data_IF_519094843584
#
_entry.id   IF_519094843584
#
_cell.length_a   1.000
_cell.length_b   1.000
_cell.length_c   1.000
_cell.angle_alpha   90.00
_cell.angle_beta   90.00
_cell.angle_gamma   90.00
#
_symmetry.space_group_name_H-M   'P 1'
#
loop_
_entity.id
_entity.type
_entity.pdbx_description
1 polymer ?
#
# COMPACT_ATOMS: atom_id res chain seq x y z
N UNK A 1 5.51 18.38 9.24
CA UNK A 1 4.51 19.03 9.88
C UNK A 1 2.92 18.89 8.32
N UNK A 2 3.02 19.74 7.39
CA UNK A 2 2.14 20.16 6.49
C UNK A 2 1.59 19.00 5.98
N UNK A 3 2.11 17.63 5.39
CA UNK A 3 2.04 16.49 5.06
C UNK A 3 1.12 15.20 5.96
N UNK A 4 1.66 15.34 7.60
CA UNK A 4 1.16 14.71 8.52
C UNK A 4 -0.29 15.19 9.02
N UNK A 5 -0.16 16.41 9.07
CA UNK A 5 -1.52 17.49 9.40
C UNK A 5 -2.70 17.04 8.27
N UNK A 6 -2.12 17.16 6.84
CA UNK A 6 -3.10 16.56 6.12
C UNK A 6 -3.61 15.49 5.91
N UNK A 7 -2.90 14.26 5.96
CA UNK A 7 -3.08 13.05 6.22
C UNK A 7 -3.88 12.49 7.16
N UNK A 8 -4.05 13.55 8.39
CA UNK A 8 -4.48 13.22 9.73
C UNK A 8 -5.71 13.95 9.44
N UNK A 9 -6.51 14.75 8.76
CA UNK A 9 -6.96 15.76 8.95
C UNK A 9 -8.06 15.32 7.51
N UNK A 10 -7.63 14.64 6.53
CA UNK A 10 -8.72 13.59 5.35
C UNK A 10 -9.44 12.96 6.11
N UNK A 11 -11.03 13.53 5.67
CA UNK A 11 -12.03 12.69 6.23
C UNK A 11 -12.76 12.18 4.92
N UNK A 12 -13.40 10.97 4.94
CA UNK A 12 -14.48 10.35 4.16
C UNK A 12 -15.12 11.37 3.52
N UNK A 13 -16.13 12.50 4.25
CA UNK A 13 -17.37 13.63 3.59
C UNK A 13 -16.37 14.83 2.87
N UNK A 14 -15.33 14.57 2.89
CA UNK A 14 -14.61 15.72 1.61
C UNK A 14 -14.59 14.64 0.26
N UNK A 15 -14.97 13.63 0.40
CA UNK A 15 -14.27 12.45 -0.86
C UNK A 15 -15.66 12.79 -2.29
N UNK A 16 -15.37 13.34 -2.83
CA UNK A 16 -16.25 13.40 -3.66
C UNK A 16 -16.95 12.23 -4.19
N UNK A 17 -17.94 11.91 -5.03
CA UNK A 17 -18.58 10.45 -5.84
C UNK A 17 -17.29 10.18 -6.48
N UNK A 18 -16.71 10.59 -7.64
CA UNK A 18 -15.82 10.37 -8.25
C UNK A 18 -14.75 9.89 -7.68
N UNK A 19 -14.17 9.97 -6.68
CA UNK A 19 -12.85 9.93 -6.23
C UNK A 19 -12.94 8.51 -5.38
N UNK A 20 -14.42 8.28 -4.77
CA UNK A 20 -14.69 7.08 -4.50
C UNK A 20 -14.90 5.91 -5.16
N UNK A 21 -15.63 6.32 -6.10
CA UNK A 21 -15.97 5.38 -7.54
C UNK A 21 -14.53 5.15 -7.81
N UNK A 22 -13.83 6.02 -8.34
CA UNK A 22 -12.35 5.50 -8.42
C UNK A 22 -11.37 4.66 -7.45
N UNK A 23 -11.35 5.07 -6.56
CA UNK A 23 -10.63 4.17 -5.30
C UNK A 23 -11.10 2.71 -5.43
N UNK A 24 -12.26 2.62 -4.97
CA UNK A 24 -13.18 1.30 -5.38
C UNK A 24 -12.57 0.54 -6.94
N UNK A 25 -12.46 1.15 -7.91
CA UNK A 25 -12.30 0.65 -9.07
C UNK A 25 -10.58 -0.13 -8.73
N UNK A 26 -9.77 0.84 -8.09
CA UNK A 26 -8.49 0.41 -8.09
C UNK A 26 -8.53 -0.90 -6.96
N UNK A 27 -9.60 -0.77 -5.50
CA UNK A 27 -9.43 -1.93 -5.45
C UNK A 27 -9.71 -3.23 -5.46
N UNK A 28 -10.70 -3.68 -6.79
CA UNK A 28 -11.28 -4.34 -7.40
C UNK A 28 -9.79 -4.85 -8.56
N UNK A 29 -9.36 -3.89 -8.82
CA UNK A 29 -8.20 -4.22 -10.26
C UNK A 29 -7.48 -5.16 -9.30
N UNK A 30 -6.91 -4.43 -8.58
CA UNK A 30 -6.12 -5.21 -7.63
C UNK A 30 -6.22 -6.00 -6.69
N UNK A 31 -7.40 -6.57 -6.47
CA UNK A 31 -7.64 -7.77 -5.72
C UNK A 31 -8.20 -9.05 -7.38
N UNK A 32 -7.94 -8.63 -8.60
CA UNK A 32 -8.13 -9.24 -9.54
C UNK A 32 -6.85 -9.78 -9.91
N UNK A 33 -5.46 -8.27 -9.76
CA UNK A 33 -4.25 -9.00 -10.17
C UNK A 33 -3.39 -10.14 -8.85
N UNK A 34 -4.23 -10.02 -7.56
CA UNK A 34 -3.91 -10.86 -6.50
C UNK A 34 -4.48 -12.46 -7.07
N UNK A 35 -5.45 -12.09 -7.63
CA UNK A 35 -6.04 -13.91 -8.10
C UNK A 35 -5.47 -14.00 -9.15
N UNK A 36 -5.30 -13.74 -10.49
CA UNK A 36 -4.38 -13.98 -11.29
C UNK A 36 -2.56 -14.25 -10.72
N UNK A 37 -2.37 -14.20 -9.29
CA UNK A 37 -0.96 -14.51 -8.83
C UNK A 37 -1.19 -15.24 -7.69
N UNK A 38 -2.26 -15.78 -7.76
CA UNK A 38 -2.37 -16.50 -6.38
C UNK A 38 -1.12 -17.76 -6.89
N UNK A 39 -1.21 -18.50 -8.10
CA UNK A 39 -0.73 -19.92 -8.14
C UNK A 39 0.79 -19.32 -8.31
N UNK A 40 1.58 -18.27 -8.60
CA UNK A 40 2.96 -17.97 -8.89
C UNK A 40 3.83 -18.70 -7.23
N UNK A 41 4.83 -19.11 -7.76
CA UNK A 41 5.87 -20.08 -7.47
C UNK A 41 6.26 -18.97 -5.72
N UNK A 42 6.32 -17.80 -6.50
CA UNK A 42 7.17 -16.62 -5.15
C UNK A 42 6.23 -16.26 -4.09
N UNK A 43 4.87 -16.26 -4.96
CA UNK A 43 3.67 -16.44 -3.78
C UNK A 43 2.96 -17.83 -2.95
N UNK A 44 3.40 -18.51 -3.43
CA UNK A 44 3.41 -19.71 -2.87
C UNK A 44 4.65 -20.03 -1.37
N UNK A 45 5.87 -19.64 -1.97
CA UNK A 45 6.98 -19.28 -0.63
C UNK A 45 6.80 -18.35 0.27
N UNK A 46 6.05 -17.53 -0.25
CA UNK A 46 5.56 -15.91 0.65
C UNK A 46 4.39 -16.57 1.49
N UNK A 47 3.47 -17.43 1.04
CA UNK A 47 2.30 -18.29 2.00
C UNK A 47 3.21 -18.90 2.96
N UNK A 48 4.08 -19.89 3.08
CA UNK A 48 4.92 -20.89 3.28
C UNK A 48 5.34 -19.84 4.86
N UNK A 49 5.98 -18.60 4.51
CA UNK A 49 6.56 -18.13 5.20
C UNK A 49 5.43 -17.30 6.28
N UNK A 50 4.38 -17.07 5.75
CA UNK A 50 3.36 -16.80 6.34
C UNK A 50 2.79 -18.01 7.68
N UNK A 51 2.90 -18.94 7.17
CA UNK A 51 2.16 -20.26 7.98
C UNK A 51 3.72 -20.21 9.19
N UNK A 52 4.69 -20.00 9.09
CA UNK A 52 5.69 -20.01 10.24
C UNK A 52 5.72 -18.97 11.31
N UNK A 53 4.64 -17.99 11.16
CA UNK A 53 4.19 -17.14 11.99
C UNK A 53 2.49 -16.64 12.12
N UNK A 54 1.88 -17.75 12.73
CA UNK A 54 0.65 -17.59 12.78
C UNK A 54 0.35 -17.05 14.36
N UNK A 55 -1.08 -15.93 13.72
CA UNK A 55 -1.50 -15.14 15.01
C UNK A 55 -2.86 -14.92 14.21
N UNK A 56 -3.84 -15.49 15.17
CA UNK A 56 -5.33 -15.34 15.45
C UNK A 56 -6.04 -13.80 15.45
N UNK A 57 -5.14 -13.43 16.09
CA UNK A 57 -5.17 -11.92 16.32
C UNK A 57 -4.78 -10.61 15.19
N UNK A 58 -4.01 -11.62 14.02
CA UNK A 58 -3.12 -10.72 12.88
C UNK A 58 -3.72 -10.37 11.95
N UNK A 59 -3.71 -10.15 10.74
CA UNK A 59 -4.03 -9.78 9.36
C UNK A 59 -4.50 -11.40 8.60
N UNK A 60 -5.16 -11.20 7.70
CA UNK A 60 -5.70 -12.54 6.84
C UNK A 60 -4.87 -12.40 5.61
N UNK A 61 -4.03 -13.67 5.59
CA UNK A 61 -3.75 -13.98 3.59
C UNK A 61 -4.98 -14.30 2.94
N UNK A 62 -5.01 -12.81 1.91
CA UNK A 62 -6.40 -12.95 1.10
C UNK A 62 -6.31 -14.57 0.27
N UNK A 63 -7.50 -15.00 0.24
CA UNK A 63 -7.59 -15.81 -0.74
C UNK A 63 -7.41 -17.59 0.17
N UNK A 64 -7.29 -16.98 1.15
CA UNK A 64 -6.89 -18.33 2.88
C UNK A 64 -7.38 -18.21 3.93
N UNK A 65 -7.16 -19.33 4.23
CA UNK A 65 -7.60 -19.22 5.76
C UNK A 65 -6.55 -19.01 6.68
N UNK A 66 -5.27 -18.47 6.17
CA UNK A 66 -4.39 -18.16 7.15
C UNK A 66 -4.52 -17.05 7.71
N UNK A 67 -4.04 -17.01 9.09
CA UNK A 67 -3.66 -15.44 9.62
C UNK A 67 -2.52 -15.45 9.80
N UNK A 68 -2.01 -14.58 9.99
CA UNK A 68 -0.41 -14.11 9.86
C UNK A 68 -0.21 -12.67 10.74
N UNK A 69 0.67 -11.84 11.65
CA UNK A 69 1.08 -10.37 11.87
C UNK A 69 0.84 -9.83 10.65
N UNK A 70 0.27 -8.64 10.80
CA UNK A 70 -0.18 -7.46 9.85
C UNK A 70 0.53 -7.41 8.92
N UNK A 71 2.21 -6.93 8.98
CA UNK A 71 3.01 -7.09 8.52
C UNK A 71 3.63 -8.31 7.26
N UNK A 72 3.17 -9.24 7.43
CA UNK A 72 3.46 -10.56 7.15
C UNK A 72 2.35 -10.86 5.97
N UNK A 73 1.62 -10.59 6.89
CA UNK A 73 -0.05 -10.66 5.21
C UNK A 73 0.29 -9.41 4.71
N UNK A 74 0.23 -8.45 4.73
CA UNK A 74 0.43 -7.10 4.08
C UNK A 74 1.32 -7.54 2.61
N UNK A 75 2.96 -8.16 3.41
CA UNK A 75 4.25 -8.70 2.53
C UNK A 75 3.34 -10.19 1.29
N UNK A 76 2.59 -10.95 2.11
CA UNK A 76 1.94 -11.81 1.28
C UNK A 76 1.65 -11.83 0.34
N UNK A 77 0.72 -10.99 0.90
CA UNK A 77 -0.78 -10.21 -0.17
C UNK A 77 -0.17 -9.23 -1.44
N UNK A 78 1.13 -8.52 -0.84
CA UNK A 78 1.74 -7.55 -1.95
C UNK A 78 2.55 -8.46 -2.87
N UNK A 79 2.86 -9.26 -2.54
CA UNK A 79 3.74 -10.02 -2.86
C UNK A 79 2.79 -10.87 -4.24
N UNK A 80 1.89 -11.59 -4.13
CA UNK A 80 0.65 -11.91 -4.77
C UNK A 80 -0.06 -11.09 -5.45
N UNK A 81 -0.31 -10.13 -5.29
CA UNK A 81 -0.97 -9.20 -6.37
C UNK A 81 0.19 -8.15 -7.33
N UNK A 82 1.40 -8.41 -6.73
CA UNK A 82 1.99 -7.91 -7.70
C UNK A 82 2.73 -8.80 -9.27
N UNK A 83 2.42 -9.94 -8.73
CA UNK A 83 3.06 -10.82 -9.49
C UNK A 83 3.23 -11.22 -11.09
N UNK A 84 1.26 -10.64 -11.29
CA UNK A 84 1.20 -10.97 -12.48
C UNK A 84 1.95 -10.01 -13.43
N UNK A 85 1.89 -8.46 -12.68
CA UNK A 85 2.21 -7.21 -13.74
C UNK A 85 0.28 -6.27 -14.07
N UNK A 86 -0.42 -7.06 -13.68
CA UNK A 86 -1.74 -6.36 -14.54
C UNK A 86 -2.34 -5.28 -13.53
N UNK A 87 -1.92 -4.73 -12.54
CA UNK A 87 -2.35 -3.34 -11.50
C UNK A 87 -2.07 -2.17 -12.39
N UNK A 88 -3.13 -1.06 -12.17
CA UNK A 88 -3.10 0.27 -12.18
C UNK A 88 -1.70 0.69 -12.36
N UNK A 89 -1.58 1.81 -13.75
CA UNK A 89 -0.48 2.17 -13.51
C UNK A 89 -0.29 3.73 -13.83
N UNK A 90 0.29 4.45 -13.14
CA UNK A 90 0.60 6.16 -13.28
C UNK A 90 1.48 6.26 -14.05
N UNK A 91 0.89 7.29 -15.43
CA UNK A 91 2.60 7.64 -15.75
C UNK A 91 2.16 8.37 -16.78
N UNK A 92 2.73 9.93 -17.13
CA UNK A 92 2.53 11.22 -17.47
C UNK A 92 3.69 11.49 -17.99
N UNK A 93 4.05 12.38 -19.13
CA UNK A 93 5.42 12.87 -18.84
C UNK A 93 5.89 14.40 -18.13
N UNK A 94 6.59 13.96 -17.43
CA UNK A 94 7.75 14.61 -16.36
C UNK A 94 6.97 13.73 -14.51
N UNK A 95 5.93 12.85 -14.63
CA UNK A 95 6.26 12.14 -13.31
C UNK A 95 6.97 10.87 -13.69
N UNK A 96 7.26 10.64 -12.14
CA UNK A 96 8.11 9.62 -11.57
C UNK A 96 7.57 7.81 -12.27
N UNK A 97 5.99 8.09 -12.43
CA UNK A 97 5.01 6.88 -12.78
C UNK A 97 5.15 5.49 -11.55
N UNK A 98 4.82 4.92 -12.46
CA UNK A 98 4.60 3.14 -11.21
C UNK A 98 3.34 3.17 -11.20
N UNK A 99 3.09 2.14 -10.13
CA UNK A 99 2.16 1.31 -9.62
C UNK A 99 1.46 2.01 -8.27
N UNK A 100 0.38 2.91 -8.16
CA UNK A 100 0.09 3.40 -6.73
C UNK A 100 -0.78 2.48 -6.29
N UNK A 101 -1.44 1.43 -6.65
CA UNK A 101 -1.60 0.22 -5.91
C UNK A 101 -1.48 -0.64 -4.90
N UNK A 102 0.03 -0.59 -4.77
CA UNK A 102 0.84 -1.44 -4.39
C UNK A 102 0.72 -0.43 -2.74
N UNK A 103 0.04 0.76 -2.26
CA UNK A 103 -0.75 0.98 -1.25
C UNK A 103 -1.54 0.04 -0.37
N UNK A 104 -2.67 -0.96 -1.12
CA UNK A 104 -3.30 -1.21 -0.83
C UNK A 104 -3.43 -2.14 -0.56
N UNK A 105 -2.59 -3.20 -0.43
CA UNK A 105 -2.33 -4.54 0.46
C UNK A 105 -1.79 -4.37 1.95
N UNK A 106 -0.77 -3.04 2.16
CA UNK A 106 -0.83 -3.01 3.57
C UNK A 106 -2.20 -1.90 4.36
N UNK A 107 -3.12 -1.67 3.73
CA UNK A 107 -4.04 -0.72 4.01
C UNK A 107 -4.93 -2.20 4.13
N UNK A 108 -5.17 -2.96 3.76
CA UNK A 108 -6.12 -4.03 3.86
C UNK A 108 -5.53 -4.48 5.20
N UNK A 109 -4.13 -5.11 5.48
CA UNK A 109 -3.75 -5.68 6.56
C UNK A 109 -3.59 -4.76 7.68
N UNK A 110 -3.52 -3.38 7.37
CA UNK A 110 -3.54 -2.67 8.96
C UNK A 110 -5.14 -2.64 8.71
N UNK A 111 -6.46 -2.08 8.06
CA UNK A 111 -7.90 -1.99 8.28
C UNK A 111 -8.02 -3.43 9.09
N UNK A 112 -7.80 -4.27 8.71
CA UNK A 112 -8.34 -5.68 9.16
C UNK A 112 -7.31 -5.54 10.70
N UNK A 113 -6.63 -5.39 11.02
CA UNK A 113 -6.08 -5.40 12.10
C UNK A 113 -6.80 -4.38 13.59
N UNK A 114 -6.55 -3.04 12.74
CA UNK A 114 -7.64 -2.11 13.18
C UNK A 114 -9.60 -2.49 13.36
N UNK A 115 -9.88 -3.63 12.83
CA UNK A 115 -11.05 -3.27 12.83
C UNK A 115 -12.02 -2.27 12.42
N UNK A 116 -11.21 -1.62 11.21
CA UNK A 116 -11.59 -0.29 10.12
C UNK A 116 -12.84 -0.74 9.46
N UNK A 117 -13.66 0.46 9.66
CA UNK A 117 -14.93 0.31 8.68
C UNK A 117 -14.75 0.90 7.06
N UNK A 118 -15.32 0.52 6.05
CA UNK A 118 -15.13 0.39 4.63
C UNK A 118 -14.66 2.23 4.19
N UNK A 119 -15.51 2.98 5.29
CA UNK A 119 -15.24 4.46 4.95
C UNK A 119 -13.96 5.15 5.35
N UNK A 120 -13.36 3.94 6.44
CA UNK A 120 -12.04 4.59 7.17
C UNK A 120 -11.32 4.16 6.38
N UNK A 121 -11.19 2.90 5.35
CA UNK A 121 -10.52 2.36 4.40
C UNK A 121 -10.31 2.79 3.11
N UNK A 122 -11.59 3.37 2.57
CA UNK A 122 -11.89 4.14 1.35
C UNK A 122 -10.79 5.20 1.71
N UNK A 123 -10.84 6.36 2.86
CA UNK A 123 -10.20 7.65 2.88
C UNK A 123 -8.93 7.48 3.15
N UNK A 124 -8.36 5.81 3.43
CA UNK A 124 -6.86 5.62 3.65
C UNK A 124 -6.28 5.67 2.23
N UNK A 125 -7.19 4.64 1.60
CA UNK A 125 -6.66 4.23 -0.06
C UNK A 125 -6.50 5.74 -0.78
N UNK A 126 -7.56 6.42 -0.55
CA UNK A 126 -7.28 7.94 -1.11
C UNK A 126 -6.51 8.38 -0.81
N UNK A 127 -5.79 8.87 0.28
CA UNK A 127 -4.54 9.49 1.10
C UNK A 127 -3.22 8.35 0.55
N UNK A 128 -3.16 7.37 0.61
CA UNK A 128 -2.16 6.78 -0.17
C UNK A 128 -1.57 6.77 -1.86
N UNK A 129 -3.36 7.03 -2.27
CA UNK A 129 -3.10 7.14 -4.12
C UNK A 129 -2.27 8.86 -3.77
N UNK A 130 -3.06 9.75 -3.12
CA UNK A 130 -3.02 11.15 -2.95
C UNK A 130 -1.54 11.44 -2.88
N UNK A 131 -0.37 10.75 -2.04
CA UNK A 131 0.48 11.10 -1.77
C UNK A 131 1.56 10.79 -2.60
N UNK A 132 1.58 9.19 -3.12
CA UNK A 132 1.84 8.64 -4.05
C UNK A 132 1.62 9.72 -5.28
N UNK A 133 0.91 9.96 -5.81
CA UNK A 133 0.94 10.89 -7.23
C UNK A 133 1.45 12.29 -7.16
N UNK A 134 1.06 12.73 -6.01
CA UNK A 134 1.39 14.19 -5.75
C UNK A 134 3.71 14.57 -5.55
N UNK A 135 3.94 13.01 -4.95
CA UNK A 135 5.23 13.00 -4.83
C UNK A 135 6.24 12.69 -6.26
N UNK A 136 4.66 11.58 -6.73
CA UNK A 136 5.53 11.09 -7.99
C UNK A 136 5.71 12.60 -9.21
N UNK A 137 4.65 13.38 -9.00
CA UNK A 137 4.52 14.55 -9.92
C UNK A 137 5.95 15.44 -9.40
N UNK A 138 6.11 15.87 -7.97
CA UNK A 138 7.25 16.12 -7.96
C UNK A 138 8.32 15.98 -7.62
N UNK A 139 8.68 14.97 -7.30
CA UNK A 139 10.18 14.34 -7.00
C UNK A 139 10.62 13.55 -8.42
N UNK A 140 11.39 14.08 -8.78
CA UNK A 140 12.58 13.31 -10.06
C UNK A 140 13.60 12.26 -8.92
N UNK A 141 13.24 10.47 -9.23
CA UNK A 141 14.13 9.73 -8.80
C UNK A 141 15.23 8.97 -9.40
N UNK A 142 16.01 10.37 -9.73
CA UNK A 142 17.09 9.47 -10.31
C UNK A 142 18.11 8.29 -9.38
N UNK A 143 17.70 6.86 -9.76
CA UNK A 143 18.85 6.05 -9.15
C UNK A 143 17.90 5.37 -8.26
N UNK A 144 16.21 5.82 -7.62
CA UNK A 144 15.71 5.52 -6.79
C UNK A 144 14.47 5.09 -7.63
N UNK A 145 13.35 4.35 -6.85
CA UNK A 145 12.60 3.36 -7.38
C UNK A 145 11.28 4.15 -6.82
N UNK A 146 10.18 4.37 -7.47
CA UNK A 146 9.03 4.75 -7.42
C UNK A 146 8.21 4.25 -6.11
N UNK A 147 8.49 3.13 -5.81
CA UNK A 147 8.26 1.99 -4.25
C UNK A 147 8.74 2.75 -3.40
N UNK A 148 9.33 3.88 -3.29
CA UNK A 148 9.63 4.67 -2.00
C UNK A 148 8.43 5.99 -2.02
N UNK A 149 7.68 5.66 -2.71
CA UNK A 149 6.39 6.40 -2.95
C UNK A 149 5.19 5.71 -2.16
N UNK A 150 4.82 4.54 -2.61
CA UNK A 150 4.10 3.48 -2.30
C UNK A 150 4.47 3.24 -0.60
N UNK A 151 5.66 3.52 -0.33
CA UNK A 151 6.24 3.50 1.31
C UNK A 151 5.91 4.64 1.64
N UNK A 152 5.45 6.05 1.82
CA UNK A 152 5.26 7.21 2.12
C UNK A 152 3.43 6.46 2.62
N UNK A 153 3.05 6.56 1.15
CA UNK A 153 1.59 6.57 0.96
C UNK A 153 1.00 5.48 2.16
N UNK A 154 1.91 4.41 2.23
CA UNK A 154 1.26 3.04 3.26
C UNK A 154 1.38 3.51 4.31
N UNK A 155 2.60 3.88 4.89
CA UNK A 155 2.66 4.28 5.92
C UNK A 155 1.98 5.50 6.88
N UNK A 156 1.26 6.39 5.77
CA UNK A 156 0.54 7.48 6.65
C UNK A 156 -0.72 6.55 6.71
N UNK A 157 -1.41 6.20 5.43
CA UNK A 157 -2.49 5.65 5.22
C UNK A 157 -2.77 4.43 6.44
N UNK A 158 -1.98 3.33 6.87
CA UNK A 158 -1.96 2.57 7.42
C UNK A 158 -1.93 3.45 8.84
N UNK A 159 -1.33 4.09 9.01
CA UNK A 159 -0.80 4.92 10.27
C UNK A 159 -2.48 5.89 10.77
N UNK A 160 -2.98 6.24 9.68
CA UNK A 160 -4.57 6.68 9.66
C UNK A 160 -5.19 5.63 10.41
N UNK A 161 -5.29 4.51 9.31
CA UNK A 161 -6.35 3.34 10.41
C UNK A 161 -5.90 2.94 11.40
N UNK A 162 -4.85 2.77 11.94
CA UNK A 162 -4.51 2.63 13.32
C UNK A 162 -4.73 3.99 14.49
N UNK A 163 -5.08 5.11 14.45
CA UNK A 163 -5.77 6.22 14.65
C UNK A 163 -4.50 6.90 14.87
N UNK A 164 -3.78 6.72 14.26
CA UNK A 164 -2.43 7.87 14.57
C UNK A 164 -2.82 9.46 14.87
N UNK A 165 -2.28 10.37 15.41
CA UNK A 165 -2.42 11.92 15.12
C UNK A 165 -1.68 12.33 14.56
N UNK A 166 -1.39 13.58 13.65
CA UNK A 166 -0.81 14.20 13.07
C UNK A 166 0.70 14.26 13.77
N UNK A 167 0.81 14.53 14.78
CA UNK A 167 2.60 13.68 15.49
C UNK A 167 3.00 12.30 15.36
N UNK A 168 2.11 11.45 15.36
CA UNK A 168 2.44 10.08 15.22
C UNK A 168 2.34 9.22 13.83
N UNK A 169 1.73 10.27 13.11
CA UNK A 169 1.85 10.03 11.34
C UNK A 169 3.21 10.68 11.04
N UNK A 170 3.39 11.86 11.69
CA UNK A 170 4.81 12.16 11.63
C UNK A 170 6.40 11.18 11.64
N UNK A 171 6.10 10.63 12.86
CA UNK A 171 7.25 9.45 13.19
C UNK A 171 7.22 8.62 12.48
N UNK A 172 5.57 7.70 12.32
CA UNK A 172 4.92 6.66 11.43
C UNK A 172 6.35 7.02 9.87
N UNK A 173 6.00 8.10 9.16
CA UNK A 173 6.60 8.08 7.97
C UNK A 173 8.10 8.52 8.16
N UNK A 174 8.63 8.91 8.95
CA UNK A 174 10.17 9.04 9.68
C UNK A 174 10.26 7.57 9.38
N UNK A 175 9.70 6.77 10.47
CA UNK A 175 9.87 5.20 10.33
C UNK A 175 10.49 4.20 9.78
N UNK A 176 9.13 4.52 8.30
CA UNK A 176 9.55 4.16 7.22
C UNK A 176 9.99 4.33 6.26
N UNK A 177 10.79 5.69 6.07
CA UNK A 177 11.15 6.07 4.78
C UNK A 177 12.41 5.98 5.18
N UNK A 178 13.10 6.47 6.21
CA UNK A 178 14.62 5.66 6.22
C UNK A 178 15.30 5.26 6.33
N UNK A 179 14.71 3.92 6.93
CA UNK A 179 15.21 2.47 6.65
C UNK A 179 15.23 2.11 4.88
N UNK A 180 14.23 2.34 4.24
CA UNK A 180 13.93 1.70 3.17
C UNK A 180 13.61 2.59 2.04
N UNK A 181 14.79 2.51 1.37
CA UNK A 181 15.48 3.60 0.20
C UNK A 181 15.92 2.17 -1.21
N UNK A 182 14.58 1.77 -1.77
CA UNK A 182 14.98 1.10 -2.93
C UNK A 182 15.34 1.94 -3.85
N UNK A 183 16.29 0.86 -4.45
CA UNK A 183 17.15 1.49 -5.97
C UNK A 183 16.47 1.21 -7.23
N UNK A 184 16.13 1.73 -8.49
CA UNK A 184 15.95 1.73 -9.74
C UNK A 184 16.87 0.04 -10.20
N UNK A 185 17.84 -0.02 -9.66
CA UNK A 185 18.50 -1.34 -9.80
C UNK A 185 18.14 -2.58 -9.56
N UNK A 186 16.82 -2.75 -8.60
CA UNK A 186 15.96 -4.01 -8.41
C UNK A 186 15.26 -4.05 -9.66
N UNK A 187 14.94 -2.79 -10.30
CA UNK A 187 13.83 -3.31 -11.61
C UNK A 187 14.74 -3.23 -12.91
N UNK A 188 16.06 -2.67 -12.93
CA UNK A 188 16.73 -2.15 -14.28
C UNK A 188 17.89 -2.80 -14.09
N UNK A 189 17.89 -3.51 -14.89
CA UNK A 189 19.13 -4.66 -15.29
C UNK A 189 18.90 -6.15 -15.88
N UNK A 190 20.03 -6.85 -16.57
CA UNK A 190 20.08 -8.35 -16.38
C UNK A 190 20.47 -8.59 -15.04
N UNK A 191 20.11 -9.64 -14.48
CA UNK A 191 20.03 -10.69 -13.49
C UNK A 191 21.23 -11.84 -13.73
#
# INVERSE_FOLDING_TARGET
MQLSSYAAGLAYERLDEQTVHAAKVRIIDTIGALVGGFAGEPCRIAREVAVQMPNPHGASVIGTNIRTSPDVAAFVNGTTARYVEMNDVYHWPGSAGGHPSDVLMPMFAAAEHAHANGRDFLTAVVLGYEIYLRMSDAVATPGFDCANFCCMGAALGAGKLLGLDAHGLAECLSMAVVPNNALNQARTGHL
#
